data_IF_356908314825
#
_entry.id   IF_356908314825
#
_cell.length_a   1.000
_cell.length_b   1.000
_cell.length_c   1.000
_cell.angle_alpha   90.00
_cell.angle_beta   90.00
_cell.angle_gamma   90.00
#
_symmetry.space_group_name_H-M   'P 1'
#
loop_
_entity.id
_entity.type
_entity.pdbx_description
1 polymer ?
#
# COMPACT_ATOMS: atom_id res chain seq x y z
N UNK A 1 -42.02 -37.67 9.50
CA UNK A 1 -41.23 -36.22 8.66
C UNK A 1 -39.64 -36.31 9.15
N UNK A 2 -38.58 -36.72 8.53
CA UNK A 2 -37.65 -36.67 8.73
C UNK A 2 -36.71 -35.66 9.22
N UNK A 3 -36.15 -35.48 10.07
CA UNK A 3 -35.07 -34.94 10.87
C UNK A 3 -33.71 -34.48 10.31
N UNK A 4 -33.44 -35.29 8.92
CA UNK A 4 -32.48 -35.29 8.38
C UNK A 4 -32.70 -34.23 6.94
N UNK A 5 -33.88 -34.13 6.78
CA UNK A 5 -33.78 -32.70 5.72
C UNK A 5 -33.59 -31.19 6.24
N UNK A 6 -34.13 -31.04 7.47
CA UNK A 6 -33.87 -30.04 8.18
C UNK A 6 -32.30 -29.57 8.42
N UNK A 7 -31.01 -30.53 8.60
CA UNK A 7 -30.23 -30.48 8.92
C UNK A 7 -29.41 -29.76 7.19
N UNK A 8 -29.70 -30.46 6.09
CA UNK A 8 -28.90 -29.47 4.82
C UNK A 8 -29.48 -28.67 4.51
N UNK A 9 -30.58 -28.00 4.42
CA UNK A 9 -30.96 -26.89 4.51
C UNK A 9 -30.16 -25.98 5.25
N UNK A 10 -29.46 -25.60 6.54
CA UNK A 10 -29.19 -25.20 7.32
C UNK A 10 -27.49 -24.94 6.89
N UNK A 11 -26.90 -25.73 6.21
CA UNK A 11 -25.36 -26.08 5.85
C UNK A 11 -25.66 -24.85 4.91
N UNK A 12 -26.39 -24.72 3.91
CA UNK A 12 -26.73 -23.94 2.47
C UNK A 12 -26.77 -23.18 2.67
N UNK A 13 -27.15 -22.41 3.56
CA UNK A 13 -27.80 -21.17 3.73
C UNK A 13 -26.12 -20.23 4.83
N UNK A 14 -26.06 -20.95 5.61
CA UNK A 14 -24.25 -20.90 5.83
C UNK A 14 -23.46 -20.60 4.77
N UNK A 15 -23.60 -21.08 3.53
CA UNK A 15 -22.30 -21.02 2.68
C UNK A 15 -22.44 -20.09 1.65
N UNK A 16 -23.74 -19.15 1.74
CA UNK A 16 -24.01 -18.32 1.20
C UNK A 16 -23.72 -17.14 1.57
N UNK A 17 -23.46 -16.76 2.73
CA UNK A 17 -22.66 -15.51 3.54
C UNK A 17 -21.43 -15.30 3.20
N UNK A 18 -20.57 -15.97 2.74
CA UNK A 18 -19.34 -16.13 3.05
C UNK A 18 -18.42 -15.62 1.48
N UNK A 19 -19.22 -14.77 0.58
CA UNK A 19 -18.74 -13.93 -0.20
C UNK A 19 -19.15 -12.49 -0.42
N UNK A 20 -18.44 -12.15 1.46
CA UNK A 20 -17.84 -11.28 1.57
C UNK A 20 -16.37 -10.84 0.65
N UNK A 21 -16.74 -10.39 -0.18
CA UNK A 21 -15.24 -10.30 -1.15
C UNK A 21 -14.66 -9.38 -0.12
N UNK A 22 -13.42 -10.15 0.51
CA UNK A 22 -12.11 -9.95 1.24
C UNK A 22 -11.51 -8.45 -0.42
N UNK A 23 -12.12 -7.99 -0.22
CA UNK A 23 -11.65 -6.48 -1.11
C UNK A 23 -10.26 -6.48 -0.55
N UNK A 24 -9.69 -7.29 -1.03
CA UNK A 24 -8.26 -7.16 -1.12
C UNK A 24 -8.11 -5.26 -0.75
N UNK A 25 -7.43 -5.24 0.45
CA UNK A 25 -6.89 -3.69 0.53
C UNK A 25 -6.05 -3.48 -0.62
N UNK A 26 -6.91 -2.07 -1.93
CA UNK A 26 -6.24 -1.75 -2.78
C UNK A 26 -4.22 -2.11 -2.86
N UNK A 27 -3.89 -3.46 -3.36
CA UNK A 27 -2.49 -3.60 -3.71
C UNK A 27 -1.80 -2.39 -4.13
N UNK A 28 -0.43 -1.90 -4.29
CA UNK A 28 -0.53 -0.53 -4.64
C UNK A 28 -0.24 -0.82 -6.04
N UNK A 29 -0.49 0.43 -6.57
CA UNK A 29 -0.54 0.34 -8.05
C UNK A 29 0.50 1.26 -8.92
N UNK A 30 1.11 0.66 -9.95
CA UNK A 30 2.24 1.23 -10.75
C UNK A 30 1.80 2.12 -11.83
N UNK A 31 2.06 2.75 -12.24
CA UNK A 31 2.26 3.79 -13.67
C UNK A 31 3.21 4.23 -14.47
N UNK A 32 3.43 3.34 -15.73
CA UNK A 32 4.51 4.17 -16.46
C UNK A 32 3.89 5.73 -16.83
N UNK A 33 5.18 6.31 -16.50
CA UNK A 33 5.37 7.41 -17.17
C UNK A 33 6.49 7.90 -18.23
N UNK A 34 6.11 8.50 -19.03
CA UNK A 34 7.01 8.84 -20.54
C UNK A 34 6.54 9.95 -21.16
N UNK A 35 7.54 10.90 -21.09
CA UNK A 35 6.87 12.27 -20.90
C UNK A 35 7.66 13.22 -21.67
N UNK A 36 8.04 14.45 -22.08
CA UNK A 36 9.02 15.43 -22.04
C UNK A 36 7.74 16.45 -21.28
N UNK A 37 8.46 17.51 -20.64
CA UNK A 37 8.34 18.40 -19.59
C UNK A 37 8.78 19.31 -20.18
N UNK A 38 7.89 20.57 -20.71
CA UNK A 38 8.60 21.48 -21.56
C UNK A 38 8.11 22.88 -20.06
N UNK A 39 9.16 23.89 -19.96
CA UNK A 39 9.12 25.24 -19.07
C UNK A 39 7.90 25.40 -19.33
N UNK A 40 7.08 26.67 -18.26
CA UNK A 40 6.02 26.90 -17.60
C UNK A 40 5.00 25.96 -18.16
N UNK A 41 4.78 24.42 -18.30
CA UNK A 41 3.79 23.33 -18.74
C UNK A 41 3.82 22.40 -17.43
N UNK A 42 3.29 22.80 -16.55
CA UNK A 42 3.19 21.52 -14.99
C UNK A 42 2.60 20.64 -15.72
N UNK A 43 2.98 19.61 -15.64
CA UNK A 43 1.78 17.99 -15.54
C UNK A 43 2.22 17.07 -14.32
N UNK A 44 0.64 17.13 -14.02
CA UNK A 44 0.34 16.31 -13.00
C UNK A 44 -0.46 15.17 -13.57
N UNK A 45 0.25 14.21 -12.64
CA UNK A 45 0.06 12.56 -12.95
C UNK A 45 -1.36 12.27 -12.06
N UNK A 46 -2.61 12.06 -11.73
CA UNK A 46 -3.71 11.86 -10.63
C UNK A 46 -3.68 10.45 -10.77
N UNK A 47 -4.12 10.28 -9.59
CA UNK A 47 -4.36 8.89 -9.63
C UNK A 47 -5.26 8.33 -8.63
N UNK A 48 -6.59 7.63 -8.87
CA UNK A 48 -7.83 7.12 -7.55
C UNK A 48 -7.00 6.28 -6.55
N UNK A 49 -7.47 6.33 -5.32
CA UNK A 49 -7.29 5.29 -4.52
C UNK A 49 -8.30 5.11 -3.40
N UNK A 50 -8.21 4.30 -2.54
CA UNK A 50 -9.27 4.22 -1.73
C UNK A 50 -9.02 4.84 -0.45
N UNK A 51 -9.77 5.73 0.11
CA UNK A 51 -9.11 6.35 1.37
C UNK A 51 -9.02 5.20 2.74
N UNK A 52 -8.39 5.87 3.54
CA UNK A 52 -8.17 4.73 4.63
C UNK A 52 -6.92 5.63 5.97
N UNK A 53 -7.89 5.93 6.75
CA UNK A 53 -7.39 7.22 7.85
C UNK A 53 -6.05 6.41 8.75
N UNK A 54 -6.39 4.93 8.57
CA UNK A 54 -5.37 4.79 10.01
C UNK A 54 -3.74 4.14 8.88
N UNK A 55 -4.16 4.09 8.03
CA UNK A 55 -2.88 2.90 7.13
C UNK A 55 -1.82 4.47 6.51
N UNK A 56 -0.40 4.08 6.39
CA UNK A 56 0.19 5.11 6.27
C UNK A 56 0.39 4.73 4.47
N UNK A 57 0.72 5.66 3.93
CA UNK A 57 0.72 5.50 2.40
C UNK A 57 2.11 5.70 1.91
N UNK A 58 2.65 5.25 0.70
CA UNK A 58 3.62 5.14 0.74
C UNK A 58 3.82 5.91 -1.13
N UNK A 59 4.11 7.59 -1.54
CA UNK A 59 4.47 7.58 -2.38
C UNK A 59 5.84 7.35 -3.26
N UNK A 60 5.97 7.10 -4.39
CA UNK A 60 7.28 6.24 -5.08
C UNK A 60 7.20 7.08 -6.86
N UNK A 61 8.48 7.86 -7.23
CA UNK A 61 8.98 7.72 -8.26
C UNK A 61 10.28 7.56 -8.81
N UNK A 62 10.68 6.48 -9.65
CA UNK A 62 11.48 5.73 -10.39
C UNK A 62 11.68 5.98 -11.37
N UNK A 63 12.76 6.57 -12.11
CA UNK A 63 12.86 6.81 -13.53
C UNK A 63 14.19 7.46 -13.75
N UNK A 64 14.33 7.80 -14.55
CA UNK A 64 15.73 8.27 -15.67
C UNK A 64 14.61 9.96 -16.32
N UNK A 65 15.61 10.73 -16.05
CA UNK A 65 15.27 12.13 -16.81
C UNK A 65 16.83 12.59 -17.60
N UNK A 66 16.24 13.28 -19.20
CA UNK A 66 17.25 13.15 -19.92
C UNK A 66 17.15 14.51 -20.28
N UNK A 67 18.46 15.44 -19.89
CA UNK A 67 18.43 17.00 -20.64
C UNK A 67 18.47 16.88 -22.07
N UNK A 68 18.00 18.27 -22.38
CA UNK A 68 17.77 18.73 -23.83
C UNK A 68 19.04 19.13 -24.12
N UNK A 69 19.42 20.28 -24.76
CA UNK A 69 20.76 21.00 -25.46
C UNK A 69 20.86 22.12 -24.03
N UNK A 70 19.40 23.00 -23.74
CA UNK A 70 19.80 23.55 -22.29
C UNK A 70 20.01 22.98 -21.33
N UNK A 71 20.52 24.00 -20.72
CA UNK A 71 20.37 23.68 -19.12
C UNK A 71 19.20 23.54 -18.54
N UNK A 72 18.56 22.82 -18.10
CA UNK A 72 16.77 22.67 -17.13
C UNK A 72 17.16 22.21 -15.78
N UNK A 73 15.78 22.09 -15.07
CA UNK A 73 15.58 21.86 -13.70
C UNK A 73 14.29 21.40 -13.54
N UNK A 74 14.44 20.13 -13.07
CA UNK A 74 12.77 19.31 -12.94
C UNK A 74 12.90 19.36 -11.48
N UNK A 75 11.85 19.87 -11.04
CA UNK A 75 10.96 19.99 -10.17
C UNK A 75 9.86 19.04 -10.13
N UNK A 76 9.88 17.86 -9.19
CA UNK A 76 9.32 16.86 -8.55
C UNK A 76 8.50 17.12 -7.33
N UNK A 77 6.78 16.74 -6.86
CA UNK A 77 6.46 16.58 -5.75
C UNK A 77 5.17 16.19 -6.02
N UNK A 78 4.64 15.36 -4.93
CA UNK A 78 3.80 14.65 -4.46
C UNK A 78 2.75 15.35 -4.15
N UNK A 79 1.15 15.29 -4.41
CA UNK A 79 -0.27 16.12 -3.92
C UNK A 79 -0.75 14.99 -3.81
N UNK A 80 -1.69 15.31 -2.97
CA UNK A 80 -3.22 14.69 -1.94
C UNK A 80 -3.98 15.35 -1.68
N UNK A 81 -5.28 15.00 -1.21
CA UNK A 81 -6.40 15.66 -0.39
C UNK A 81 -6.04 15.12 0.57
N UNK A 82 -6.09 15.61 1.79
CA UNK A 82 -6.25 15.84 3.28
C UNK A 82 -7.69 15.44 3.66
N UNK A 83 -7.81 14.95 4.97
CA UNK A 83 -8.69 14.32 5.19
C UNK A 83 -9.96 15.34 5.64
N UNK A 84 -9.89 16.33 5.92
CA UNK A 84 -10.85 17.77 5.31
C UNK A 84 -11.27 18.46 3.68
N UNK A 85 -10.58 17.69 2.98
CA UNK A 85 -10.63 17.78 1.59
C UNK A 85 -9.96 19.21 1.22
N UNK A 86 -8.80 19.01 1.90
CA UNK A 86 -7.67 20.25 1.36
C UNK A 86 -6.73 19.82 0.72
N UNK A 87 -5.79 20.78 -0.30
CA UNK A 87 -4.84 19.82 -1.01
C UNK A 87 -3.46 20.11 -0.22
N UNK A 88 -2.91 19.22 -0.59
CA UNK A 88 -1.59 19.04 0.74
C UNK A 88 -0.33 18.35 -0.17
N UNK A 89 0.97 18.65 0.02
CA UNK A 89 1.95 18.53 -1.07
C UNK A 89 3.18 18.53 -0.13
N UNK A 90 3.65 17.19 -0.85
CA UNK A 90 5.28 16.78 0.03
C UNK A 90 6.18 17.67 -0.14
N UNK A 91 7.45 18.12 0.31
CA UNK A 91 8.26 19.13 0.13
C UNK A 91 9.13 19.57 -1.59
N UNK A 92 9.19 19.77 -1.85
CA UNK A 92 9.57 19.86 -3.32
C UNK A 92 10.93 19.26 -3.56
N UNK A 93 11.16 18.92 -4.50
CA UNK A 93 12.45 18.26 -5.08
C UNK A 93 13.38 19.21 -6.37
N UNK A 94 14.14 19.37 -6.07
CA UNK A 94 14.42 20.73 -7.42
C UNK A 94 15.82 19.45 -7.64
N UNK A 95 15.65 18.91 -9.42
CA UNK A 95 16.64 18.61 -9.61
C UNK A 95 17.78 19.01 -10.92
N UNK A 96 18.52 19.39 -10.54
CA UNK A 96 19.43 20.25 -12.12
C UNK A 96 19.59 19.02 -13.06
N UNK A 97 19.50 19.38 -14.44
CA UNK A 97 19.65 18.14 -15.30
C UNK A 97 20.54 18.98 -16.37
N UNK A 98 22.14 18.50 -16.82
CA UNK A 98 22.77 18.85 -17.45
C UNK A 98 22.25 18.55 -18.46
N UNK A 99 22.72 19.70 -19.58
CA UNK A 99 22.51 19.06 -21.21
C UNK A 99 22.86 17.95 -21.62
N UNK A 100 22.36 17.14 -22.18
CA UNK A 100 23.03 15.81 -23.13
C UNK A 100 22.92 14.79 -21.38
N UNK A 101 22.42 14.99 -20.37
CA UNK A 101 22.94 14.32 -19.50
C UNK A 101 21.34 13.37 -19.09
N UNK A 102 21.75 12.19 -18.85
CA UNK A 102 20.31 11.37 -18.09
C UNK A 102 21.14 11.33 -16.85
N UNK A 103 19.84 11.08 -15.68
CA UNK A 103 19.96 10.86 -14.08
C UNK A 103 19.01 10.46 -13.76
N UNK A 104 19.42 9.27 -13.01
CA UNK A 104 18.44 8.36 -12.26
C UNK A 104 17.73 9.31 -11.47
N UNK A 105 16.94 9.16 -11.16
CA UNK A 105 15.91 9.49 -10.05
C UNK A 105 14.63 8.57 -9.55
N UNK A 106 15.34 8.45 -7.82
CA UNK A 106 14.51 7.97 -6.75
C UNK A 106 13.56 8.60 -5.62
N UNK A 107 12.44 8.81 -5.48
CA UNK A 107 11.49 9.44 -5.19
C UNK A 107 11.17 9.02 -4.66
N UNK A 108 10.84 9.09 -2.83
CA UNK A 108 10.10 8.42 -2.38
C UNK A 108 9.49 9.36 -0.82
N UNK A 109 8.34 9.52 -0.74
CA UNK A 109 7.66 9.90 0.50
C UNK A 109 6.21 9.38 1.28
N UNK A 110 6.43 9.52 2.16
CA UNK A 110 4.93 8.46 3.54
C UNK A 110 4.13 9.66 3.57
N UNK A 111 3.13 9.35 3.34
CA UNK A 111 1.01 10.08 3.64
C UNK A 111 0.86 9.26 5.40
N UNK A 112 0.28 9.81 6.30
CA UNK A 112 0.63 9.08 7.24
C UNK A 112 -0.67 8.32 7.24
N UNK A 113 -1.49 8.60 6.10
CA UNK A 113 -3.09 7.95 5.83
C UNK A 113 -2.66 7.42 4.53
N UNK A 114 -3.92 7.07 3.85
CA UNK A 114 -4.66 6.34 2.55
C UNK A 114 -5.06 7.89 1.68
N UNK A 115 -5.11 9.08 0.99
CA UNK A 115 -6.02 9.82 0.81
C UNK A 115 -6.84 9.11 -0.31
N UNK A 116 -7.69 9.75 -1.11
CA UNK A 116 -8.64 9.24 -2.16
C UNK A 116 -8.34 9.56 -3.14
N UNK A 117 -7.32 10.78 -3.70
CA UNK A 117 -6.39 10.66 -4.55
C UNK A 117 -5.07 11.14 -4.26
N UNK A 118 -3.98 10.55 -4.64
CA UNK A 118 -2.50 10.78 -5.08
C UNK A 118 -2.34 11.49 -6.80
N UNK A 119 -0.97 12.27 -6.71
CA UNK A 119 -0.46 12.72 -7.53
C UNK A 119 0.64 12.92 -7.49
N UNK A 120 1.29 12.85 -8.96
CA UNK A 120 3.15 13.16 -9.20
C UNK A 120 2.91 14.82 -9.84
N UNK A 121 3.30 15.90 -9.35
CA UNK A 121 3.37 17.07 -10.29
C UNK A 121 4.63 17.38 -10.80
N UNK A 122 5.06 17.41 -11.85
CA UNK A 122 6.57 17.65 -13.13
C UNK A 122 6.34 19.18 -13.40
N UNK A 123 7.52 20.04 -13.17
CA UNK A 123 7.57 21.11 -13.76
C UNK A 123 9.16 21.57 -14.11
N UNK A 124 9.27 21.56 -15.10
CA UNK A 124 10.31 22.20 -15.80
C UNK A 124 10.64 24.05 -15.93
N UNK A 125 11.79 23.98 -15.34
CA UNK A 125 12.68 25.49 -15.58
C UNK A 125 13.98 24.99 -16.69
N UNK A 126 14.11 26.48 -17.53
CA UNK A 126 15.21 26.14 -18.59
C UNK A 126 14.60 25.49 -19.67
N UNK A 127 15.44 24.40 -19.76
CA UNK A 127 14.81 23.67 -21.19
C UNK A 127 13.85 22.59 -20.90
N UNK A 128 13.60 21.49 -21.82
CA UNK A 128 12.52 20.75 -21.69
C UNK A 128 13.50 19.44 -21.38
N UNK A 129 12.95 18.97 -20.75
CA UNK A 129 13.43 17.56 -20.02
C UNK A 129 12.65 16.20 -20.43
N UNK A 130 12.81 15.23 -20.75
CA UNK A 130 12.27 14.00 -20.93
C UNK A 130 12.21 13.21 -19.75
N UNK A 131 11.51 12.99 -19.60
CA UNK A 131 10.80 11.76 -17.78
C UNK A 131 10.54 10.11 -18.46
N UNK A 132 11.13 9.56 -17.94
CA UNK A 132 10.66 8.02 -18.19
C UNK A 132 10.76 7.10 -16.89
N UNK A 133 9.63 6.54 -16.41
CA UNK A 133 10.10 6.04 -14.64
C UNK A 133 8.20 5.02 -14.60
N UNK A 134 8.34 5.13 -13.26
CA UNK A 134 7.26 4.40 -12.66
C UNK A 134 6.64 5.20 -11.29
N UNK A 135 5.58 6.04 -11.68
CA UNK A 135 4.88 6.31 -10.27
C UNK A 135 4.23 5.16 -9.49
N UNK A 136 4.24 5.05 -8.43
CA UNK A 136 3.92 3.65 -8.00
C UNK A 136 3.21 4.51 -6.50
N UNK A 137 2.11 3.57 -5.88
CA UNK A 137 1.26 4.19 -4.69
C UNK A 137 1.04 2.86 -3.96
N UNK A 138 1.44 3.10 -2.59
CA UNK A 138 0.73 1.84 -2.00
C UNK A 138 0.46 2.10 -0.41
N UNK A 139 -0.66 1.49 -0.41
CA UNK A 139 -1.05 1.79 1.36
C UNK A 139 -0.15 0.60 1.96
N UNK A 140 0.64 0.68 3.38
CA UNK A 140 1.33 0.12 4.34
C UNK A 140 0.31 -1.08 5.20
N UNK A 141 -0.39 -2.21 4.47
CA UNK A 141 -1.24 -2.62 6.07
C UNK A 141 -0.58 -2.77 7.25
N UNK A 142 -1.32 -2.57 8.16
CA UNK A 142 -0.79 -2.76 9.65
C UNK A 142 -0.06 -4.28 10.04
N UNK A 143 1.09 -4.54 10.29
CA UNK A 143 1.90 -5.56 10.60
C UNK A 143 0.65 -6.28 11.74
N UNK A 144 0.24 -7.63 11.31
CA UNK A 144 -0.81 -8.38 11.61
C UNK A 144 -0.49 -8.83 13.54
N UNK A 145 -0.53 -8.14 13.99
CA UNK A 145 -0.50 -8.50 15.90
C UNK A 145 -1.50 -9.53 16.11
N UNK A 146 -2.45 -10.35 15.28
CA UNK A 146 -3.26 -11.31 15.22
C UNK A 146 -2.18 -12.24 15.43
N UNK A 147 -1.33 -12.66 14.58
CA UNK A 147 -0.30 -13.46 14.57
C UNK A 147 0.31 -14.39 15.97
N UNK A 148 0.58 -12.94 16.48
CA UNK A 148 1.17 -13.43 17.94
C UNK A 148 0.02 -13.51 18.86
N UNK A 149 -1.11 -13.71 18.46
CA UNK A 149 -2.09 -13.94 19.42
C UNK A 149 -2.58 -15.30 19.00
N UNK A 150 -2.89 -15.97 17.94
CA UNK A 150 -3.64 -17.26 18.09
C UNK A 150 -2.14 -18.23 18.40
N UNK A 151 -1.22 -18.33 18.11
CA UNK A 151 -0.04 -18.80 18.37
C UNK A 151 0.26 -18.99 19.82
N UNK A 152 0.00 -18.15 20.59
CA UNK A 152 0.31 -18.16 22.41
C UNK A 152 -0.99 -19.06 22.77
N UNK A 153 -2.23 -19.11 22.34
CA UNK A 153 -3.88 -19.90 23.24
C UNK A 153 -3.27 -21.33 22.76
N UNK A 154 -3.02 -21.77 21.43
CA UNK A 154 -2.64 -23.00 20.75
C UNK A 154 -1.53 -23.79 22.33
N UNK A 155 -0.52 -22.62 22.00
CA UNK A 155 0.19 -23.79 23.12
C UNK A 155 0.11 -23.72 24.51
N UNK A 156 -0.21 -23.02 25.18
CA UNK A 156 -1.19 -22.59 26.49
C UNK A 156 -1.84 -24.26 26.42
N UNK A 157 -2.91 -24.37 25.45
CA UNK A 157 -3.98 -25.18 25.33
C UNK A 157 -3.23 -26.88 25.34
N UNK A 158 -2.39 -26.43 24.22
CA UNK A 158 -1.49 -28.04 24.37
C UNK A 158 -0.73 -28.32 25.71
N UNK A 159 -0.20 -27.22 26.65
CA UNK A 159 0.56 -27.39 27.45
C UNK A 159 -0.29 -27.90 28.88
N UNK A 160 -1.57 -27.48 28.85
CA UNK A 160 -2.31 -27.55 29.88
C UNK A 160 -2.97 -28.92 29.71
N UNK A 161 -3.25 -29.41 28.36
CA UNK A 161 -3.89 -31.08 27.87
C UNK A 161 -3.13 -31.91 28.69
N UNK A 162 -1.48 -31.64 28.12
CA UNK A 162 -0.21 -32.04 28.53
C UNK A 162 0.09 -32.47 30.05
N UNK A 163 -0.21 -31.44 30.88
CA UNK A 163 -0.23 -31.75 32.02
C UNK A 163 -1.39 -32.28 32.81
N UNK A 164 -2.92 -32.01 32.20
CA UNK A 164 -3.83 -33.37 32.84
C UNK A 164 -3.36 -34.67 32.68
N UNK A 165 -2.65 -35.08 31.43
CA UNK A 165 -2.63 -36.31 31.07
C UNK A 165 -1.39 -37.02 32.19
N UNK A 166 -0.28 -36.20 32.24
CA UNK A 166 0.64 -36.57 33.36
C UNK A 166 0.05 -37.19 34.58
N UNK A 167 -0.55 -36.08 35.27
CA UNK A 167 -1.45 -36.52 36.76
C UNK A 167 -2.71 -37.53 36.58
N UNK A 168 -3.08 -37.78 35.42
CA UNK A 168 -4.15 -39.40 35.68
C UNK A 168 -3.48 -40.43 35.36
N UNK A 169 -1.99 -40.55 34.63
CA UNK A 169 -1.40 -41.57 34.79
C UNK A 169 -0.22 -42.10 36.30
N UNK A 170 -0.05 -41.19 36.67
CA UNK A 170 0.42 -41.50 37.85
C UNK A 170 -0.24 -41.23 39.24
N UNK A 171 -1.96 -41.26 38.51
CA UNK A 171 -3.19 -41.70 40.17
C UNK A 171 -3.51 -43.10 40.06
N UNK A 172 -3.05 -43.86 38.22
CA UNK A 172 -3.52 -45.28 38.21
C UNK A 172 -2.54 -46.00 38.43
N UNK A 173 -1.28 -45.61 38.99
CA UNK A 173 0.06 -46.73 39.71
C UNK A 173 0.12 -46.90 41.30
N UNK A 174 -0.68 -46.87 41.84
CA UNK A 174 -1.14 -46.96 43.25
C UNK A 174 -2.26 -47.18 43.37
N UNK A 175 -2.97 -48.11 42.97
CA UNK A 175 -4.33 -49.45 43.49
C UNK A 175 -3.67 -50.64 43.20
#
# INVERSE_FOLDING_TARGET
MNVLKLVVIAAALLASAASARAQEPPQGEEFPVGLIVVPDQPIEIVRPNVFDPFHPKVLRFHGIVGGGVDPAELTVFFDWLDPAGGPAYSPPTTIPVPPHEFLPLDLEYTIPFCPQLVSLDLRAAGGPIEVTGVFSHQCVPEPNSIAAAGTGLVALGCLAAARRRRSRRNGAASA
#
